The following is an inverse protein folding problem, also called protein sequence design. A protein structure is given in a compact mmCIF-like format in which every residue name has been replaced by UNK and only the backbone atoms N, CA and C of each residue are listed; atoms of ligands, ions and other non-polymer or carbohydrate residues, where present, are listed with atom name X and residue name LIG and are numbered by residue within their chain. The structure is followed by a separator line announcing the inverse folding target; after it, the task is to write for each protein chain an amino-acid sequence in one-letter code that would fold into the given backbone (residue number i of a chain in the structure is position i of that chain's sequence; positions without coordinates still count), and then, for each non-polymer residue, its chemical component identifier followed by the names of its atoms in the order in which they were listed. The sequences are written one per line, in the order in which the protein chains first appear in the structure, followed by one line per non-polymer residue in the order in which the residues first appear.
data_IF_594464300829
#
_entry.id   IF_594464300829
#
_cell.length_a   1.000
_cell.length_b   1.000
_cell.length_c   1.000
_cell.angle_alpha   90.00
_cell.angle_beta   90.00
_cell.angle_gamma   90.00
#
_symmetry.space_group_name_H-M   'P 1'
#
loop_
_entity.id
_entity.type
_entity.pdbx_description
1 polymer ?
#
# COMPACT_ATOMS: atom_id res chain seq x y z
N UNK A 1 -11.84 -5.40 -17.91
CA UNK A 1 -10.38 -5.10 -18.41
C UNK A 1 -9.26 -5.77 -17.52
N UNK A 2 -9.84 -5.22 -15.99
CA UNK A 2 -8.67 -5.75 -15.17
C UNK A 2 -9.51 -7.33 -14.37
N UNK A 3 -10.46 -7.90 -15.06
CA UNK A 3 -11.27 -9.00 -14.30
C UNK A 3 -10.17 -9.58 -14.12
N UNK A 4 -10.28 -10.85 -13.00
CA UNK A 4 -9.80 -11.91 -12.10
C UNK A 4 -8.21 -11.19 -11.95
N UNK A 5 -7.65 -10.02 -12.22
CA UNK A 5 -6.78 -9.61 -11.32
C UNK A 5 -6.77 -9.09 -9.82
N UNK A 6 -5.82 -9.48 -9.33
CA UNK A 6 -5.97 -9.28 -7.20
C UNK A 6 -4.93 -8.25 -7.67
N UNK A 7 -4.77 -7.15 -6.79
CA UNK A 7 -4.60 -5.74 -6.93
C UNK A 7 -4.44 -5.66 -5.49
N UNK A 8 -3.40 -5.28 -5.10
CA UNK A 8 -3.24 -4.63 -3.18
C UNK A 8 -2.85 -3.18 -3.78
N UNK A 9 -3.74 -2.76 -2.97
CA UNK A 9 -3.72 -1.24 -2.63
C UNK A 9 -2.73 -0.52 -1.66
N UNK A 10 -1.78 -0.31 -1.15
CA UNK A 10 -0.97 -0.06 -0.23
C UNK A 10 -1.20 1.34 0.28
N UNK A 11 -2.22 1.65 1.27
CA UNK A 11 -2.19 3.34 1.52
C UNK A 11 -1.34 3.97 2.80
N UNK A 12 -1.31 4.62 2.74
CA UNK A 12 0.42 5.36 3.95
C UNK A 12 -0.60 6.26 4.68
N UNK A 13 0.53 6.73 5.46
CA UNK A 13 -0.18 8.46 5.91
C UNK A 13 -0.10 9.60 5.04
N UNK A 14 -1.01 9.98 4.49
CA UNK A 14 -0.88 11.18 3.92
C UNK A 14 -2.23 11.93 4.00
N UNK A 15 -2.45 13.26 3.60
CA UNK A 15 -3.71 14.11 3.49
C UNK A 15 -3.85 13.13 1.88
N UNK A 16 -3.24 13.32 1.18
CA UNK A 16 -3.90 12.75 -0.02
C UNK A 16 -4.34 11.10 0.04
N UNK A 17 -4.52 9.76 1.41
CA UNK A 17 -5.25 9.20 1.50
C UNK A 17 -6.47 9.34 0.72
N UNK A 18 -6.94 10.49 0.91
CA UNK A 18 -8.84 10.18 1.02
C UNK A 18 -9.06 10.70 -0.84
N UNK A 19 -8.12 10.69 -1.67
CA UNK A 19 -8.08 10.39 -3.14
C UNK A 19 -8.29 8.61 -3.41
N UNK A 20 -7.40 8.25 -2.35
CA UNK A 20 -7.37 6.72 -2.99
C UNK A 20 -8.65 6.13 -2.72
N UNK A 21 -9.91 6.70 -2.01
CA UNK A 21 -11.10 6.21 -1.99
C UNK A 21 -11.74 5.88 -3.67
N UNK A 22 -11.35 6.96 -4.26
CA UNK A 22 -11.99 7.32 -5.94
C UNK A 22 -11.13 6.34 -6.44
N UNK A 23 -9.89 5.73 -5.96
CA UNK A 23 -8.89 5.13 -6.60
C UNK A 23 -9.23 3.70 -6.48
N UNK A 24 -9.70 3.37 -5.32
CA UNK A 24 -10.29 1.96 -4.98
C UNK A 24 -11.56 1.44 -5.96
N UNK A 25 -12.39 2.86 -5.55
CA UNK A 25 -13.73 2.41 -6.40
C UNK A 25 -13.63 2.43 -8.17
N UNK A 26 -12.89 2.98 -8.68
CA UNK A 26 -12.38 2.75 -10.49
C UNK A 26 -11.49 1.52 -10.40
N UNK A 27 -10.65 1.10 -9.72
CA UNK A 27 -10.15 -0.01 -10.04
C UNK A 27 -11.42 -1.33 -9.53
N UNK A 28 -12.50 -1.25 -8.93
CA UNK A 28 -13.23 -1.92 -8.81
C UNK A 28 -14.44 -1.85 -9.83
N UNK A 29 -14.67 -0.73 -10.44
CA UNK A 29 -15.36 -0.64 -11.48
C UNK A 29 -14.66 -1.60 -12.86
N UNK A 30 -13.24 -1.53 -12.83
CA UNK A 30 -12.75 -2.13 -13.73
C UNK A 30 -12.38 -3.73 -13.32
N UNK A 31 -13.45 -4.32 -12.74
CA UNK A 31 -13.21 -5.38 -12.26
C UNK A 31 -11.97 -6.31 -11.75
N UNK A 32 -11.55 -5.54 -11.22
CA UNK A 32 -10.01 -5.99 -10.41
C UNK A 32 -10.51 -6.37 -8.83
N UNK A 33 -9.87 -7.13 -8.38
CA UNK A 33 -10.12 -8.29 -6.91
C UNK A 33 -9.14 -7.11 -6.21
N UNK A 34 -9.77 -5.81 -5.55
CA UNK A 34 -9.08 -4.99 -4.70
C UNK A 34 -8.65 -5.72 -3.10
N UNK A 35 -7.47 -5.16 -2.59
CA UNK A 35 -7.58 -5.36 -0.76
C UNK A 35 -6.65 -4.49 -0.75
N UNK A 36 -7.06 -3.52 0.18
CA UNK A 36 -6.54 -2.35 0.77
C UNK A 36 -5.60 -2.72 1.76
N UNK A 37 -4.43 -2.65 1.79
CA UNK A 37 -3.88 -2.39 3.30
C UNK A 37 -3.40 -1.27 3.63
N UNK A 38 -3.74 -0.89 4.66
CA UNK A 38 -3.19 0.86 5.25
C UNK A 38 -2.33 0.17 6.64
N UNK A 39 -1.43 1.45 6.54
CA UNK A 39 -0.43 1.87 7.71
C UNK A 39 -1.27 2.04 8.85
N UNK A 40 -1.16 2.11 9.87
CA UNK A 40 -1.50 2.49 11.00
C UNK A 40 -1.60 4.18 11.15
N UNK A 41 -0.62 4.56 10.99
CA UNK A 41 -1.05 6.36 10.60
C UNK A 41 -1.67 6.54 9.15
N UNK A 42 -1.96 5.59 8.19
CA UNK A 42 -3.03 5.93 7.07
C UNK A 42 -4.52 6.05 8.25
N UNK A 43 -4.79 4.93 9.07
CA UNK A 43 -6.35 5.65 9.31
C UNK A 43 -6.28 6.56 10.22
N UNK A 44 -5.52 7.38 10.46
CA UNK A 44 -5.84 9.03 10.92
C UNK A 44 -6.52 9.86 9.61
N UNK A 45 -6.50 9.86 8.42
CA UNK A 45 -6.99 10.34 7.26
C UNK A 45 -8.01 10.03 6.62
N UNK A 46 -8.14 8.45 6.58
CA UNK A 46 -8.96 7.41 6.35
C UNK A 46 -9.48 6.66 6.88
N UNK A 47 -10.88 6.35 7.28
CA UNK A 47 -11.67 5.23 8.02
C UNK A 47 -11.26 3.63 7.04
N UNK A 48 -10.80 2.50 7.23
CA UNK A 48 -11.17 1.14 6.65
C UNK A 48 -11.99 0.76 6.55
N UNK A 49 -13.06 1.27 6.95
CA UNK A 49 -14.94 1.07 5.98
C UNK A 49 -15.08 1.59 5.23
N UNK A 50 -14.54 2.79 4.77
CA UNK A 50 -14.48 3.33 3.68
C UNK A 50 -14.24 2.02 2.36
N UNK A 51 -12.88 1.90 2.05
CA UNK A 51 -12.33 0.71 1.75
C UNK A 51 -13.02 -0.30 1.67
N UNK A 52 -13.44 -1.06 2.68
CA UNK A 52 -14.10 -2.34 2.89
C UNK A 52 -15.45 -2.20 2.36
N UNK A 53 -16.41 -1.43 2.13
CA UNK A 53 -17.39 -0.83 1.45
C UNK A 53 -17.31 -0.71 -0.20
N UNK A 54 -16.13 0.08 -0.30
CA UNK A 54 -15.91 0.46 -1.59
C UNK A 54 -15.65 -1.01 -2.53
N UNK A 55 -14.79 -2.13 -2.11
CA UNK A 55 -13.83 -3.25 -2.24
C UNK A 55 -14.86 -4.58 -2.02
N UNK A 56 -15.57 -4.73 -1.42
CA UNK A 56 -16.21 -5.73 -0.76
C UNK A 56 -15.18 -6.80 -0.25
N UNK A 57 -13.78 -6.14 -0.03
CA UNK A 57 -12.99 -6.94 0.99
C UNK A 57 -12.61 -6.15 2.27
N UNK A 58 -11.96 -7.36 3.08
CA UNK A 58 -11.42 -6.65 4.63
C UNK A 58 -10.49 -6.29 4.36
N UNK A 59 -10.47 -5.06 5.27
CA UNK A 59 -9.09 -3.79 4.68
C UNK A 59 -8.59 -4.38 5.77
N UNK A 60 -7.22 -4.47 5.70
CA UNK A 60 -5.95 -5.03 6.19
C UNK A 60 -5.21 -3.44 7.11
N UNK A 61 -5.49 -3.34 8.44
CA UNK A 61 -4.86 -2.75 8.59
C UNK A 61 -3.10 -3.27 9.65
N UNK A 62 -2.36 -2.21 9.63
CA UNK A 62 -1.44 -2.83 10.31
C UNK A 62 -1.50 -2.60 12.31
N UNK A 63 -1.79 -3.96 12.84
CA UNK A 63 -1.71 -3.81 13.92
C UNK A 63 -0.65 -4.69 14.74
N UNK A 64 0.28 -3.99 15.83
CA UNK A 64 0.84 -5.08 16.97
C UNK A 64 0.16 -6.30 17.61
N UNK A 65 -0.65 -6.68 16.77
CA UNK A 65 -1.32 -8.10 17.37
C UNK A 65 -0.38 -8.92 16.64
N UNK A 66 -0.16 -9.70 17.64
CA UNK A 66 0.89 -11.03 18.22
C UNK A 66 0.17 -12.31 17.51
N UNK A 67 -1.12 -11.92 16.92
CA UNK A 67 -2.05 -12.95 16.50
C UNK A 67 -0.97 -13.75 15.61
N UNK A 68 -1.24 -15.12 15.65
CA UNK A 68 -0.70 -16.48 14.25
C UNK A 68 -0.95 -16.01 13.42
N UNK A 69 -2.33 -15.19 12.99
CA UNK A 69 -3.17 -15.14 11.56
C UNK A 69 -2.01 -14.33 10.95
N UNK A 70 -1.57 -13.06 11.30
CA UNK A 70 -0.84 -11.86 10.62
C UNK A 70 0.15 -12.27 9.79
N UNK A 71 1.13 -13.50 9.97
CA UNK A 71 2.01 -14.14 9.14
C UNK A 71 1.43 -14.85 8.04
N UNK A 72 0.32 -15.26 8.19
CA UNK A 72 -0.49 -16.65 7.20
C UNK A 72 -1.44 -15.35 6.27
N UNK A 73 -1.39 -14.25 6.72
CA UNK A 73 -2.67 -13.26 6.00
C UNK A 73 -1.19 -12.78 4.73
N UNK A 74 -0.46 -12.17 5.33
CA UNK A 74 0.73 -11.99 3.97
C UNK A 74 1.12 -12.68 3.16
N UNK A 75 1.64 -13.76 3.99
CA UNK A 75 2.14 -14.90 2.71
C UNK A 75 1.17 -15.10 1.59
N UNK A 76 -0.27 -15.09 2.16
CA UNK A 76 -0.99 -15.34 1.37
C UNK A 76 -1.26 -14.53 0.47
N UNK A 77 -1.33 -13.18 0.52
CA UNK A 77 -1.82 -12.12 0.25
C UNK A 77 -0.89 -12.22 -0.93
N UNK A 78 0.57 -12.08 -0.79
CA UNK A 78 1.67 -11.98 -1.93
C UNK A 78 1.69 -12.87 -2.89
N UNK A 79 1.12 -14.43 -2.60
CA UNK A 79 0.82 -15.28 -4.04
C UNK A 79 0.17 -14.86 -4.68
N UNK A 80 -0.84 -14.28 -4.22
CA UNK A 80 -1.81 -14.51 -5.50
C UNK A 80 -1.76 -12.97 -6.19
N UNK A 81 -1.43 -12.12 -5.20
CA UNK A 81 -1.05 -10.43 -6.29
C UNK A 81 -0.40 -10.40 -7.31
N UNK A 82 -1.18 -9.76 -8.05
CA UNK A 82 -0.84 -8.96 -9.81
C UNK A 82 0.02 -7.85 -9.73
N UNK A 83 -0.52 -7.01 -8.87
CA UNK A 83 -0.35 -6.10 -8.67
C UNK A 83 -0.27 -5.21 -7.59
N UNK A 84 1.24 -4.40 -7.14
CA UNK A 84 0.96 -3.74 -5.79
C UNK A 84 1.10 -2.20 -6.22
N UNK A 85 0.26 -1.22 -5.50
CA UNK A 85 0.04 -0.14 -6.13
C UNK A 85 0.20 0.84 -4.36
N UNK A 86 0.91 1.25 -4.23
CA UNK A 86 1.93 2.08 -3.33
C UNK A 86 0.87 3.55 -3.22
N UNK A 87 0.19 4.39 -2.98
CA UNK A 87 -0.58 5.11 -3.16
C UNK A 87 -1.53 5.85 -2.30
N UNK A 88 -1.13 6.64 -1.39
CA UNK A 88 0.05 7.38 -1.79
C UNK A 88 0.81 7.29 -0.50
N UNK A 89 2.38 7.01 -1.66
CA UNK A 89 3.53 6.89 -0.92
C UNK A 89 4.05 7.98 -0.10
N UNK A 90 4.16 7.40 1.62
CA UNK A 90 4.98 8.56 2.24
C UNK A 90 6.17 8.49 2.32
N UNK A 91 7.24 9.84 2.38
CA UNK A 91 8.47 9.71 2.31
C UNK A 91 9.16 8.76 3.08
N UNK A 92 8.45 8.14 4.54
CA UNK A 92 9.14 7.19 5.78
C UNK A 92 8.62 5.65 4.85
N UNK A 93 7.80 5.52 3.96
CA UNK A 93 7.15 3.76 3.24
C UNK A 93 8.07 3.69 2.06
N UNK A 94 8.96 4.87 1.42
CA UNK A 94 9.62 4.73 0.22
C UNK A 94 11.16 4.50 0.84
N UNK A 95 11.35 5.35 2.11
CA UNK A 95 12.83 4.95 2.58
C UNK A 95 12.67 3.59 2.98
N UNK A 96 11.54 3.16 3.48
CA UNK A 96 12.07 1.59 3.96
C UNK A 96 11.58 0.74 3.28
N UNK A 97 11.59 0.89 1.69
CA UNK A 97 11.06 0.02 0.90
C UNK A 97 12.53 0.11 0.19
N UNK A 98 12.98 1.29 0.02
CA UNK A 98 14.45 1.35 -0.89
C UNK A 98 15.18 0.52 -0.19
N UNK A 99 15.19 0.29 1.43
CA UNK A 99 16.11 -0.37 2.23
C UNK A 99 16.23 -1.52 2.65
N UNK A 100 14.75 -2.18 2.25
CA UNK A 100 14.30 -3.38 2.75
C UNK A 100 13.71 -4.10 3.59
N UNK A 101 13.52 -2.50 4.83
CA UNK A 101 12.70 -2.39 5.68
C UNK A 101 11.29 -3.00 6.10
N UNK A 102 11.11 -3.95 6.91
CA UNK A 102 9.98 -4.85 6.72
C UNK A 102 8.99 -4.55 8.13
N UNK A 103 8.98 -4.01 8.31
CA UNK A 103 8.81 -4.03 10.09
C UNK A 103 6.98 -3.47 10.72
N UNK A 104 6.48 -3.59 9.74
CA UNK A 104 4.64 -4.04 9.96
C UNK A 104 4.20 -4.72 8.52
N UNK A 105 2.88 -5.00 8.45
CA UNK A 105 2.07 -5.99 7.82
C UNK A 105 2.68 -5.34 5.94
N UNK A 106 2.33 -4.13 6.00
CA UNK A 106 2.48 -3.26 4.59
C UNK A 106 3.94 -3.62 4.65
N UNK A 107 4.89 -3.22 4.85
CA UNK A 107 6.19 -3.12 4.33
C UNK A 107 6.76 -4.70 4.07
N UNK A 108 6.22 -5.64 5.10
CA UNK A 108 6.03 -7.42 5.00
C UNK A 108 5.45 -7.77 3.87
N UNK A 109 4.24 -7.75 3.19
CA UNK A 109 3.88 -7.98 2.27
C UNK A 109 4.39 -7.35 1.23
N UNK A 110 4.59 -5.74 1.15
CA UNK A 110 5.43 -5.54 -0.20
C UNK A 110 6.83 -6.43 -0.36
N UNK A 111 7.23 -6.48 0.35
CA UNK A 111 8.76 -7.40 0.42
C UNK A 111 8.91 -8.61 -0.32
N UNK A 112 7.51 -9.16 0.20
CA UNK A 112 7.32 -10.05 -0.05
C UNK A 112 6.66 -10.45 -1.67
N UNK A 113 6.12 -9.74 -2.08
CA UNK A 113 5.40 -9.43 -3.67
C UNK A 113 6.72 -9.92 -4.58
N UNK A 114 6.48 -10.40 -5.63
CA UNK A 114 7.25 -10.55 -6.51
C UNK A 114 6.61 -10.03 -7.87
N UNK A 115 5.36 -9.13 -7.86
CA UNK A 115 4.63 -8.67 -8.79
C UNK A 115 5.13 -7.35 -9.09
N UNK A 116 4.84 -6.70 -10.11
CA UNK A 116 5.03 -4.93 -10.11
C UNK A 116 4.76 -4.06 -9.26
N UNK A 117 5.10 -3.42 -9.32
CA UNK A 117 4.92 -2.41 -8.20
C UNK A 117 4.81 -0.91 -9.03
N UNK A 118 3.78 -0.55 -8.60
CA UNK A 118 3.89 1.20 -8.58
C UNK A 118 3.57 2.37 -7.20
N UNK A 119 4.33 3.11 -7.19
CA UNK A 119 4.86 3.94 -6.19
C UNK A 119 4.12 5.39 -6.57
N UNK A 120 3.15 6.00 -6.14
CA UNK A 120 2.66 7.39 -6.58
C UNK A 120 3.29 7.97 -5.26
N UNK A 121 4.06 8.40 -4.98
CA UNK A 121 4.66 9.47 -3.98
C UNK A 121 3.71 10.74 -3.56
N UNK A 122 3.62 10.98 -2.24
CA UNK A 122 3.13 12.25 -1.65
C UNK A 122 3.56 12.19 -0.61
N UNK A 123 4.21 13.78 -0.91
CA UNK A 123 5.03 14.65 0.62
C UNK A 123 5.11 16.15 0.05
N UNK A 124 5.14 16.72 1.16
CA UNK A 124 5.76 18.45 0.71
C UNK A 124 6.88 18.43 -0.17
N UNK A 125 6.95 19.60 -1.09
CA UNK A 125 7.71 19.92 -1.75
C UNK A 125 9.26 19.87 -1.43
N UNK A 126 9.70 20.09 -0.27
CA UNK A 126 10.97 20.51 0.68
C UNK A 126 11.08 18.66 1.86
N UNK A 127 10.51 18.40 1.45
CA UNK A 127 10.59 16.88 1.33
C UNK A 127 10.73 16.11 0.14
N UNK A 128 10.41 15.91 -0.49
CA UNK A 128 10.34 15.81 -1.92
C UNK A 128 11.88 16.04 -1.99
N UNK A 129 12.51 17.14 -2.52
CA UNK A 129 13.61 17.72 -3.29
C UNK A 129 14.41 17.35 -2.22
N UNK A 130 14.44 16.94 -0.86
CA UNK A 130 15.46 16.26 -0.08
C UNK A 130 16.52 14.88 -1.23
N UNK A 131 17.78 15.40 -0.61
CA UNK A 131 18.54 14.56 -1.71
C UNK A 131 18.30 13.39 -1.09
N UNK A 132 18.43 12.85 -0.41
CA UNK A 132 17.74 11.71 0.77
C UNK A 132 17.11 10.85 -0.03
N UNK A 133 15.93 11.60 0.12
CA UNK A 133 14.46 11.03 -0.71
C UNK A 133 14.82 10.86 -2.14
N UNK A 134 14.82 11.74 -2.64
CA UNK A 134 15.64 11.33 -3.90
C UNK A 134 16.16 10.29 -4.36
N UNK A 135 17.77 10.00 -3.55
CA UNK A 135 18.23 8.65 -3.78
C UNK A 135 17.12 7.78 -3.39
N UNK A 136 16.84 7.71 -2.16
CA UNK A 136 15.68 6.86 -2.30
C UNK A 136 14.26 6.34 -3.28
N UNK A 137 13.90 7.13 -3.94
CA UNK A 137 13.17 6.95 -5.24
C UNK A 137 14.14 6.14 -6.32
N UNK A 138 15.40 6.57 -6.42
CA UNK A 138 16.02 5.98 -7.31
C UNK A 138 16.44 5.57 -7.59
N UNK A 139 16.72 4.42 -6.41
CA UNK A 139 16.91 3.37 -5.61
C UNK A 139 15.35 2.19 -5.96
N UNK A 140 14.50 2.71 -5.46
CA UNK A 140 12.93 2.07 -6.39
C UNK A 140 12.73 1.74 -7.51
N UNK A 141 12.92 2.60 -8.54
CA UNK A 141 12.99 2.53 -9.85
C UNK A 141 13.76 1.43 -10.36
N UNK A 142 15.14 1.18 -9.52
CA UNK A 142 15.32 -0.41 -10.27
C UNK A 142 14.68 -1.64 -9.52
#
# INVERSE_FOLDING_TARGET
MLKDKNIVLAVTGSIAAYKIANLASMLVKLHANVTVLMTRNATNFINPITFETLTGNKCLVDTFDRNFQYSVEHVSLAKKTDLVLIAPASANINEKMAHGIADDMLTTTVLACKCKKLVSPAMNTNMFENPVVQDNLNTLKK
#
